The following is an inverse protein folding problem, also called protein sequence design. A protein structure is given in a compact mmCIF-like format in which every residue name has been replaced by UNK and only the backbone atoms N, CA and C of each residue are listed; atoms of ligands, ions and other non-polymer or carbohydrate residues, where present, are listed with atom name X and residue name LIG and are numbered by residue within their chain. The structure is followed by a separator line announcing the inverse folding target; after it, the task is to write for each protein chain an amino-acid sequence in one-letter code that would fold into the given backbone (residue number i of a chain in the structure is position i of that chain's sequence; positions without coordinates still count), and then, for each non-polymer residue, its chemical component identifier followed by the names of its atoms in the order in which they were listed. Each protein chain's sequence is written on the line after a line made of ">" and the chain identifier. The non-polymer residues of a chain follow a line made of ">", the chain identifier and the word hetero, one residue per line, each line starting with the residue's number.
data_IF_212197109249
#
_entry.id   IF_212197109249
#
_cell.length_a   1.000
_cell.length_b   1.000
_cell.length_c   1.000
_cell.angle_alpha   90.00
_cell.angle_beta   90.00
_cell.angle_gamma   90.00
#
_symmetry.space_group_name_H-M   'P 1'
#
loop_
_entity.id
_entity.type
_entity.pdbx_description
1 polymer ?
#
# COMPACT_ATOMS: atom_id res chain seq x y z
N UNK A 1 6.64 -3.84 -18.86
CA UNK A 1 6.49 -4.56 -18.62
C UNK A 1 4.80 -4.83 -18.73
N UNK A 2 4.47 -6.00 -19.18
CA UNK A 2 2.91 -5.96 -19.05
C UNK A 2 1.83 -6.54 -18.25
N UNK A 3 1.05 -6.45 -18.08
CA UNK A 3 -0.46 -7.06 -17.04
C UNK A 3 0.05 -8.08 -16.77
N UNK A 4 0.25 -8.58 -17.55
CA UNK A 4 -0.38 -10.48 -17.62
C UNK A 4 1.53 -10.96 -16.82
N UNK A 5 2.51 -9.82 -16.78
CA UNK A 5 4.07 -10.09 -16.36
C UNK A 5 3.91 -9.74 -15.57
N UNK A 6 3.16 -8.35 -14.79
CA UNK A 6 2.98 -8.53 -13.66
C UNK A 6 2.19 -8.83 -12.67
N UNK A 7 1.00 -9.56 -13.27
CA UNK A 7 0.30 -10.35 -12.63
C UNK A 7 1.06 -11.73 -11.91
N UNK A 8 2.13 -12.58 -12.81
CA UNK A 8 2.62 -13.34 -12.79
C UNK A 8 3.76 -13.40 -11.79
N UNK A 9 4.70 -12.26 -11.57
CA UNK A 9 5.68 -11.58 -11.02
C UNK A 9 4.75 -11.46 -9.29
N UNK A 10 3.66 -11.06 -9.41
CA UNK A 10 3.00 -10.81 -8.17
C UNK A 10 2.32 -12.20 -7.49
N UNK A 11 1.77 -13.02 -8.48
CA UNK A 11 1.48 -14.59 -7.83
C UNK A 11 2.46 -15.16 -7.67
N UNK A 12 3.40 -15.84 -8.40
CA UNK A 12 4.29 -16.50 -8.46
C UNK A 12 6.02 -16.10 -8.64
N UNK A 13 6.10 -14.83 -8.31
CA UNK A 13 7.41 -14.75 -8.52
C UNK A 13 8.60 -14.39 -7.06
N UNK A 14 9.98 -14.64 -7.07
CA UNK A 14 10.64 -15.03 -5.89
C UNK A 14 10.72 -13.56 -5.28
N UNK A 15 10.59 -13.70 -4.04
CA UNK A 15 10.70 -12.40 -3.09
C UNK A 15 10.98 -11.09 -3.73
N UNK A 16 12.43 -10.91 -4.01
CA UNK A 16 12.76 -9.39 -5.39
C UNK A 16 11.55 -9.67 -6.27
N UNK A 17 11.26 -10.54 -7.04
CA UNK A 17 10.64 -10.75 -7.89
C UNK A 17 9.31 -9.58 -7.75
N UNK A 18 8.84 -10.47 -6.87
CA UNK A 18 7.12 -9.77 -6.01
C UNK A 18 6.92 -8.26 -5.84
N UNK A 19 8.24 -8.22 -5.07
CA UNK A 19 8.12 -6.39 -4.58
C UNK A 19 8.51 -5.38 -5.32
N UNK A 20 9.37 -6.00 -6.76
CA UNK A 20 9.25 -4.91 -7.92
C UNK A 20 7.89 -5.23 -8.39
N UNK A 21 7.44 -6.33 -8.70
CA UNK A 21 5.99 -6.23 -9.46
C UNK A 21 4.82 -5.64 -8.71
N UNK A 22 5.01 -5.63 -7.78
CA UNK A 22 4.24 -5.06 -6.56
C UNK A 22 4.43 -3.47 -7.11
N UNK A 23 5.34 -3.04 -6.66
CA UNK A 23 6.02 -1.65 -6.69
C UNK A 23 5.39 -0.79 -8.17
N UNK A 24 5.68 -2.01 -9.43
CA UNK A 24 5.18 -1.46 -10.98
C UNK A 24 3.54 -1.74 -10.84
N UNK A 25 3.03 -2.08 -10.27
CA UNK A 25 1.98 -3.23 -10.34
C UNK A 25 0.91 -1.37 -9.72
N UNK A 26 1.56 -0.88 -8.55
CA UNK A 26 0.84 0.36 -7.54
C UNK A 26 0.85 1.63 -8.22
N UNK A 27 2.35 1.50 -9.50
CA UNK A 27 2.48 2.66 -9.88
C UNK A 27 1.99 3.03 -11.06
N UNK A 28 1.56 1.79 -11.59
CA UNK A 28 0.60 1.84 -12.61
C UNK A 28 -0.89 2.00 -12.51
N UNK A 29 -1.47 1.69 -10.97
CA UNK A 29 -2.57 1.94 -11.02
C UNK A 29 -2.82 3.26 -10.29
N UNK A 30 -1.92 3.83 -9.70
CA UNK A 30 -2.02 5.21 -9.37
C UNK A 30 -1.99 6.25 -10.67
N UNK A 31 -1.56 6.07 -12.00
CA UNK A 31 -1.28 6.56 -12.97
C UNK A 31 -2.52 7.59 -13.75
N UNK A 32 -2.29 8.41 -13.72
CA UNK A 32 -3.66 9.29 -14.40
C UNK A 32 -3.25 9.43 -15.83
N UNK A 33 -2.36 8.92 -16.57
CA UNK A 33 -2.13 9.24 -17.74
C UNK A 33 -2.95 7.61 -18.76
N UNK A 34 -3.44 8.70 -19.92
CA UNK A 34 -4.68 8.03 -20.74
C UNK A 34 -4.06 6.40 -21.05
N UNK A 35 -2.70 6.82 -21.68
CA UNK A 35 -1.96 5.24 -22.27
C UNK A 35 -1.98 4.52 -21.22
N UNK A 36 -2.05 4.30 -19.71
CA UNK A 36 -1.94 3.34 -18.83
C UNK A 36 -3.32 2.78 -18.60
N UNK A 37 -4.67 3.77 -18.54
CA UNK A 37 -5.90 3.25 -18.16
C UNK A 37 -6.02 1.83 -18.40
N UNK A 38 -5.79 1.29 -20.24
CA UNK A 38 -6.17 0.36 -20.78
C UNK A 38 -5.25 -0.87 -19.77
N UNK A 39 -4.44 -0.59 -19.75
CA UNK A 39 -3.20 -1.70 -18.84
C UNK A 39 -3.63 -1.60 -17.68
N UNK A 40 -3.67 -0.10 -16.43
CA UNK A 40 -4.61 -1.00 -15.15
C UNK A 40 -5.55 -1.38 -15.32
N UNK A 41 -6.95 -1.01 -16.11
CA UNK A 41 -8.19 -1.88 -15.75
C UNK A 41 -7.88 -3.37 -16.42
N UNK A 42 -6.55 -4.31 -17.24
CA UNK A 42 -6.58 -5.41 -17.47
C UNK A 42 -5.54 -5.90 -16.15
N UNK A 43 -4.66 -4.92 -15.25
CA UNK A 43 -4.16 -5.86 -14.13
C UNK A 43 -5.26 -5.73 -13.17
N UNK A 44 -5.95 -4.79 -12.92
CA UNK A 44 -7.13 -5.29 -11.80
C UNK A 44 -7.95 -6.24 -12.23
N UNK A 45 -8.54 -6.67 -13.27
CA UNK A 45 -9.25 -7.54 -13.48
C UNK A 45 -8.66 -8.85 -13.29
N UNK A 46 -7.07 -9.23 -13.95
CA UNK A 46 -6.81 -9.87 -13.11
C UNK A 46 -6.44 -9.96 -11.94
N UNK A 47 -6.26 -9.22 -11.15
CA UNK A 47 -5.97 -9.18 -9.87
C UNK A 47 -7.66 -9.44 -8.82
N UNK A 48 -8.39 -9.38 -9.31
CA UNK A 48 -9.69 -9.45 -8.80
C UNK A 48 -9.99 -11.18 -7.49
N UNK A 49 -9.89 -12.19 -8.67
CA UNK A 49 -9.60 -13.43 -8.26
C UNK A 49 -8.69 -13.80 -7.13
N UNK A 50 -7.89 -13.48 -7.00
CA UNK A 50 -6.72 -13.34 -5.58
C UNK A 50 -6.87 -12.09 -4.74
N UNK A 51 -8.13 -11.71 -4.72
CA UNK A 51 -7.75 -10.97 -3.34
C UNK A 51 -9.44 -10.82 -2.73
N UNK A 52 -9.23 -10.02 -1.17
CA UNK A 52 -10.37 -10.44 -0.52
C UNK A 52 -10.09 -10.86 0.51
N UNK A 53 -8.80 -11.74 0.64
CA UNK A 53 -8.49 -12.46 1.97
C UNK A 53 -7.82 -11.73 3.12
N UNK A 54 -7.84 -10.47 2.76
CA UNK A 54 -6.77 -9.81 3.89
C UNK A 54 -7.33 -9.17 5.19
N UNK A 55 -6.77 -9.11 6.20
CA UNK A 55 -7.35 -8.30 7.15
C UNK A 55 -6.91 -7.18 7.15
N UNK A 56 -7.96 -5.77 6.75
CA UNK A 56 -7.60 -4.47 6.20
C UNK A 56 -7.73 -3.66 7.79
N UNK A 57 -6.55 -2.71 8.18
CA UNK A 57 -6.21 -1.74 9.00
C UNK A 57 -6.27 -0.45 9.01
N UNK A 58 -7.05 0.37 9.60
CA UNK A 58 -6.71 1.80 9.11
C UNK A 58 -6.13 2.37 10.18
N UNK A 59 -5.33 3.22 10.32
CA UNK A 59 -4.51 3.85 11.22
C UNK A 59 -4.81 5.44 11.17
N UNK A 60 -5.28 6.11 11.60
CA UNK A 60 -5.27 7.66 11.47
C UNK A 60 -4.56 8.02 12.70
N UNK A 61 -4.29 9.64 12.17
CA UNK A 61 -3.60 9.92 13.27
C UNK A 61 -2.82 11.39 12.65
N UNK A 62 -2.41 12.32 13.58
CA UNK A 62 -1.71 13.54 12.81
C UNK A 62 -0.17 12.87 13.52
N UNK A 63 0.91 13.29 12.28
CA UNK A 63 2.14 13.01 12.76
C UNK A 63 2.49 13.51 14.39
N UNK A 64 3.51 12.75 14.42
CA UNK A 64 4.48 12.72 15.99
C UNK A 64 4.33 12.53 16.99
N UNK A 65 2.74 11.80 17.05
CA UNK A 65 2.11 10.80 17.87
C UNK A 65 2.14 9.47 18.31
N UNK A 66 3.39 9.05 17.70
CA UNK A 66 3.91 7.42 18.19
C UNK A 66 3.01 7.05 17.00
N UNK A 67 2.60 7.30 16.08
CA UNK A 67 1.74 6.51 15.00
C UNK A 67 2.67 5.35 14.16
N UNK A 68 3.70 5.80 14.17
CA UNK A 68 4.91 5.14 13.28
C UNK A 68 5.14 4.19 14.39
N UNK A 69 5.39 4.20 15.45
CA UNK A 69 5.98 3.52 16.41
C UNK A 69 5.16 2.52 16.99
N UNK A 70 3.89 2.33 16.94
CA UNK A 70 2.82 1.88 17.06
C UNK A 70 2.79 0.52 15.61
N UNK A 71 2.59 0.99 14.65
CA UNK A 71 2.70 0.39 13.59
C UNK A 71 3.84 -0.53 13.62
N UNK A 72 4.97 -0.29 13.75
CA UNK A 72 6.45 -0.85 13.48
C UNK A 72 6.08 -2.35 14.82
N UNK A 73 5.33 -1.72 15.92
CA UNK A 73 5.59 -2.82 16.84
C UNK A 73 4.04 -3.46 16.32
N UNK A 74 3.19 -3.52 16.09
CA UNK A 74 2.26 -4.46 15.48
C UNK A 74 2.46 -4.91 14.43
N UNK A 75 3.13 -4.25 13.52
CA UNK A 75 3.79 -4.84 12.43
C UNK A 75 4.75 -5.85 12.67
N UNK A 76 5.98 -5.90 13.56
CA UNK A 76 6.27 -7.08 13.64
C UNK A 76 6.21 -8.06 14.56
N UNK A 77 5.07 -7.71 15.39
CA UNK A 77 3.82 -8.82 16.31
C UNK A 77 3.34 -9.58 15.15
N UNK A 78 2.25 -9.28 14.19
CA UNK A 78 1.90 -9.96 13.80
C UNK A 78 2.56 -11.06 12.76
N UNK A 79 3.98 -10.35 12.16
CA UNK A 79 4.83 -11.18 11.28
C UNK A 79 5.31 -12.41 12.14
N UNK A 80 5.80 -12.11 13.73
CA UNK A 80 5.69 -13.13 14.50
C UNK A 80 5.27 -14.11 14.61
N UNK A 81 3.75 -13.77 14.00
CA UNK A 81 2.73 -14.54 14.60
C UNK A 81 1.75 -15.49 12.95
N UNK A 82 3.59 -15.18 11.96
CA UNK A 82 3.13 -16.13 10.87
C UNK A 82 2.38 -15.30 9.66
N UNK A 83 2.22 -13.89 9.96
CA UNK A 83 1.23 -13.06 9.17
C UNK A 83 2.68 -12.25 8.11
N UNK A 84 2.28 -12.01 7.04
CA UNK A 84 2.73 -10.69 5.90
C UNK A 84 2.03 -9.55 5.97
N UNK A 85 2.70 -8.70 6.19
CA UNK A 85 2.07 -7.44 6.32
C UNK A 85 2.50 -6.64 5.63
N UNK A 86 1.49 -5.69 4.83
CA UNK A 86 1.72 -4.38 4.17
C UNK A 86 1.49 -3.25 4.66
N UNK A 87 2.04 -2.03 4.67
CA UNK A 87 1.76 -0.75 5.14
C UNK A 87 1.47 0.03 3.96
N UNK A 88 0.91 1.19 3.85
CA UNK A 88 -0.04 1.62 2.76
C UNK A 88 0.46 2.77 3.34
N UNK A 89 1.03 3.73 3.32
CA UNK A 89 1.22 5.28 4.08
C UNK A 89 0.56 6.18 3.20
N UNK A 90 -0.42 6.64 3.56
CA UNK A 90 -1.49 7.62 2.75
C UNK A 90 -1.49 9.54 2.97
N UNK A 91 -0.95 10.43 2.73
CA UNK A 91 -1.01 11.33 2.67
C UNK A 91 -1.37 12.90 1.86
N UNK A 92 -2.46 13.30 2.36
CA UNK A 92 -2.98 14.38 1.15
C UNK A 92 -2.38 15.38 1.00
N UNK A 93 -1.64 15.45 1.90
CA UNK A 93 -0.47 16.94 1.95
C UNK A 93 0.95 16.59 0.93
N UNK A 94 1.35 15.52 0.63
CA UNK A 94 2.53 14.78 0.48
C UNK A 94 2.97 15.20 -0.77
N UNK A 95 2.15 15.75 -1.66
CA UNK A 95 2.84 16.17 -3.13
C UNK A 95 3.81 17.15 -2.96
N UNK A 96 3.95 18.18 -2.08
CA UNK A 96 4.82 19.24 -1.80
C UNK A 96 5.51 18.94 -0.68
N UNK A 97 5.11 17.87 0.39
CA UNK A 97 6.56 17.13 1.20
C UNK A 97 6.72 16.04 0.99
N UNK A 98 6.56 15.25 0.69
CA UNK A 98 7.29 13.58 0.61
C UNK A 98 8.09 12.86 2.03
N UNK A 99 8.69 14.35 2.36
CA UNK A 99 9.52 14.57 3.28
C UNK A 99 8.66 13.63 4.51
N UNK A 100 7.54 14.08 4.96
CA UNK A 100 6.59 12.95 5.88
C UNK A 100 6.94 12.01 5.67
N UNK A 101 5.81 11.58 4.59
CA UNK A 101 6.09 9.78 4.67
C UNK A 101 7.45 9.61 4.68
N UNK A 102 8.54 9.41 4.11
CA UNK A 102 10.02 9.14 4.28
C UNK A 102 10.03 9.54 6.12
N UNK A 103 9.94 10.16 6.79
CA UNK A 103 10.43 9.95 7.98
C UNK A 103 9.52 9.36 8.96
N UNK A 104 8.06 8.90 8.22
CA UNK A 104 8.17 7.44 9.26
C UNK A 104 8.23 6.78 8.78
N UNK A 105 8.64 6.26 7.15
CA UNK A 105 8.76 4.95 6.74
C UNK A 105 10.56 5.12 7.52
N UNK A 106 11.46 5.80 7.73
CA UNK A 106 12.73 5.88 7.78
C UNK A 106 12.36 5.48 10.02
N UNK A 107 11.72 5.48 10.50
CA UNK A 107 10.74 5.62 12.00
C UNK A 107 10.78 4.08 11.87
N UNK A 108 10.07 3.09 11.05
CA UNK A 108 9.92 1.52 10.99
C UNK A 108 11.23 1.20 10.41
N UNK A 109 12.37 1.44 11.11
CA UNK A 109 13.55 0.89 10.24
C UNK A 109 13.54 -0.51 10.20
N UNK A 110 12.95 -1.71 11.36
CA UNK A 110 13.02 -2.60 11.28
C UNK A 110 11.77 -3.15 10.56
N UNK A 111 10.73 -2.87 10.71
CA UNK A 111 9.84 -3.40 9.62
C UNK A 111 9.83 -3.23 8.22
N UNK A 112 10.48 -2.07 7.83
CA UNK A 112 10.90 -1.64 6.63
C UNK A 112 11.65 -2.45 5.53
N UNK A 113 12.63 -3.44 6.70
CA UNK A 113 13.52 -4.18 5.90
C UNK A 113 13.36 -5.79 6.21
N UNK A 114 11.90 -6.13 7.09
CA UNK A 114 11.54 -7.01 6.89
C UNK A 114 11.27 -8.02 5.70
N UNK A 115 11.85 -8.70 5.61
CA UNK A 115 11.15 -9.75 4.49
C UNK A 115 9.66 -10.03 4.05
N UNK A 116 9.18 -10.05 5.57
CA UNK A 116 7.44 -10.33 5.08
C UNK A 116 6.92 -8.92 5.24
N UNK A 117 7.10 -7.89 5.08
CA UNK A 117 6.94 -6.67 5.24
C UNK A 117 6.83 -5.69 4.12
N UNK A 118 5.86 -5.01 3.52
CA UNK A 118 5.74 -4.53 2.21
C UNK A 118 5.89 -2.93 2.75
N UNK A 119 6.44 -1.78 2.61
CA UNK A 119 5.52 -0.60 3.29
C UNK A 119 5.91 0.31 1.70
N UNK A 120 4.93 0.89 1.60
CA UNK A 120 4.46 1.83 0.35
C UNK A 120 4.29 3.21 0.89
N UNK A 121 4.77 4.68 0.70
CA UNK A 121 4.00 5.79 0.78
C UNK A 121 3.05 5.70 -0.78
N UNK A 122 2.39 6.64 -0.17
CA UNK A 122 1.38 6.54 -1.30
C UNK A 122 0.99 8.04 -1.75
N UNK A 123 1.39 8.55 -2.27
CA UNK A 123 1.10 10.29 -2.56
C UNK A 123 -0.82 10.61 -2.82
N UNK A 124 -1.28 11.21 -2.19
CA UNK A 124 -2.71 11.71 -2.81
C UNK A 124 -2.44 12.08 -3.80
N UNK A 125 -3.10 12.54 -4.98
CA UNK A 125 -3.73 13.55 -6.10
C UNK A 125 -4.29 14.52 -5.95
N UNK A 126 -4.94 14.60 -5.05
CA UNK A 126 -6.01 15.43 -4.30
C UNK A 126 -7.11 15.38 -3.97
N UNK A 127 -8.01 14.72 -4.48
CA UNK A 127 -9.90 14.65 -4.05
C UNK A 127 -9.44 13.35 -3.12
N UNK A 128 -10.31 13.48 -1.94
CA UNK A 128 -11.16 12.51 -1.21
C UNK A 128 -11.49 11.56 -1.89
N UNK A 129 -12.19 10.98 -2.62
CA UNK A 129 -12.77 10.33 -3.48
C UNK A 129 -11.24 9.19 -4.05
N UNK A 130 -10.61 10.55 -5.11
CA UNK A 130 -9.66 9.79 -5.40
C UNK A 130 -8.48 8.81 -4.57
N UNK A 131 -8.12 9.62 -3.65
CA UNK A 131 -7.43 8.93 -2.55
C UNK A 131 -7.85 7.52 -2.52
N UNK A 132 -9.28 7.69 -1.81
CA UNK A 132 -9.77 6.20 -1.44
C UNK A 132 -9.81 4.96 -2.37
N UNK A 133 -9.84 5.86 -3.38
CA UNK A 133 -10.05 4.29 -4.93
C UNK A 133 -8.28 4.24 -4.79
N UNK A 134 -7.40 4.68 -5.13
CA UNK A 134 -5.93 4.68 -5.31
C UNK A 134 -5.65 3.76 -4.15
N UNK A 135 -5.87 4.02 -2.69
CA UNK A 135 -5.77 3.62 -1.28
C UNK A 135 -6.22 1.78 -2.27
N UNK A 136 -7.57 1.92 -2.40
CA UNK A 136 -8.25 0.36 -2.82
C UNK A 136 -7.40 -0.29 -3.18
N UNK A 137 -6.95 0.32 -4.18
CA UNK A 137 -6.40 -0.66 -5.27
C UNK A 137 -4.53 -1.03 -5.20
N UNK A 138 -4.41 -0.23 -4.58
CA UNK A 138 -3.00 -0.78 -3.71
C UNK A 138 -3.19 -1.95 -2.96
N UNK A 139 -3.97 -1.87 -2.11
CA UNK A 139 -4.67 -2.74 -0.97
C UNK A 139 -4.75 -4.40 -2.15
N UNK A 140 -5.62 -4.38 -2.79
CA UNK A 140 -5.93 -4.90 -4.02
C UNK A 140 -4.77 -6.11 -4.31
N UNK A 141 -3.75 -5.00 -4.72
CA UNK A 141 -2.17 -5.86 -4.90
C UNK A 141 -1.55 -6.51 -4.03
N UNK A 142 -1.66 -5.61 -2.66
CA UNK A 142 -0.68 -6.54 -1.72
C UNK A 142 -1.39 -7.80 -1.44
N UNK A 143 -2.92 -7.90 -1.80
CA UNK A 143 -3.61 -8.77 -0.77
C UNK A 143 -3.10 -10.17 -2.39
N UNK A 144 -3.45 -9.57 -3.72
CA UNK A 144 -3.12 -10.54 -4.16
C UNK A 144 -1.58 -10.95 -4.38
N UNK A 145 -0.59 -10.10 -4.22
CA UNK A 145 1.00 -10.92 -3.61
C UNK A 145 0.97 -11.34 -2.45
N UNK A 146 -0.13 -12.12 -1.43
CA UNK A 146 -0.03 -13.01 -0.80
C UNK A 146 -0.08 -12.82 0.70
N UNK A 147 -0.40 -10.72 0.86
CA UNK A 147 0.10 -10.15 2.10
C UNK A 147 -1.72 -10.15 3.15
N UNK A 148 -1.57 -11.02 3.99
CA UNK A 148 -2.61 -11.11 4.54
C UNK A 148 -2.99 -10.22 5.65
N UNK A 149 -2.49 -8.93 5.90
CA UNK A 149 -2.67 -7.87 6.60
C UNK A 149 -2.05 -6.60 5.72
N UNK A 150 -3.35 -6.02 5.58
CA UNK A 150 -2.87 -4.72 4.91
C UNK A 150 -3.15 -3.74 6.20
N UNK A 151 -1.95 -2.93 6.15
CA UNK A 151 -2.70 -1.98 7.35
C UNK A 151 -2.06 -0.47 6.64
N UNK A 152 -3.09 0.50 6.61
CA UNK A 152 -3.58 1.89 5.80
C UNK A 152 -3.53 2.81 6.91
N UNK A 153 -2.23 3.70 6.52
CA UNK A 153 -2.02 4.69 7.38
C UNK A 153 -2.17 5.90 7.06
N UNK A 154 -3.01 6.91 7.59
CA UNK A 154 -3.14 7.79 7.03
C UNK A 154 -2.70 9.49 7.81
N UNK A 155 -2.29 10.52 7.18
CA UNK A 155 -1.59 12.00 8.04
C UNK A 155 -2.62 12.46 7.88
N UNK A 156 -3.06 14.09 8.05
CA UNK A 156 -3.58 14.83 7.65
C UNK A 156 -4.95 14.79 8.56
N UNK A 157 -6.03 15.20 7.57
CA UNK A 157 -7.00 15.75 7.84
C UNK A 157 -8.40 14.43 7.79
N UNK A 158 -8.91 14.65 9.17
CA UNK A 158 -10.00 13.06 9.34
C UNK A 158 -10.87 12.95 7.89
N UNK A 159 -11.26 14.00 7.39
CA UNK A 159 -12.20 13.50 5.73
C UNK A 159 -11.52 12.43 4.97
N UNK A 160 -9.75 12.48 5.00
CA UNK A 160 -9.76 11.62 4.26
C UNK A 160 -9.50 10.19 5.19
N UNK A 161 -9.39 10.47 5.89
CA UNK A 161 -9.37 9.22 7.43
C UNK A 161 -11.14 8.44 6.82
N UNK A 162 -11.67 8.70 6.55
CA UNK A 162 -13.16 8.77 6.47
C UNK A 162 -13.36 8.00 4.95
N UNK A 163 -12.77 8.39 4.24
CA UNK A 163 -12.94 8.25 2.99
C UNK A 163 -12.17 6.47 2.73
N UNK A 164 -10.92 6.54 3.69
CA UNK A 164 -9.99 5.10 3.65
C UNK A 164 -11.10 4.06 4.61
N UNK A 165 -11.61 4.73 5.66
CA UNK A 165 -11.62 3.61 6.36
C UNK A 165 -13.35 3.16 5.66
N UNK A 166 -13.91 3.32 4.81
CA UNK A 166 -15.04 2.53 3.95
C UNK A 166 -14.35 1.93 3.02
#
# INVERSE_FOLDING_TARGET
>A
MTPHQLLQGLLHGTAPVQRRAMAKAITLLESTRVDHRLLADELLTGLLPHTGQSFRLGISGVPGVGKSTFIEALGLYLIAQGHRVAVLAVDPSSTVSGGSILGDKTRMEHLSVHPDAYIRPSPSSGTLGGVAEKTREAMLVCEAAGYDVVIVETVGVGQSETAVAN
#
